data_IF_214094873757
#
_entry.id   IF_214094873757
#
_cell.length_a   1.000
_cell.length_b   1.000
_cell.length_c   1.000
_cell.angle_alpha   90.00
_cell.angle_beta   90.00
_cell.angle_gamma   90.00
#
_symmetry.space_group_name_H-M   'P 1'
#
loop_
_entity.id
_entity.type
_entity.pdbx_description
1 polymer ?
#
# COMPACT_ATOMS: atom_id res chain seq x y z
N UNK A 1 -4.98 -29.84 -65.25
CA UNK A 1 -4.11 -29.34 -63.79
C UNK A 1 -5.53 -29.03 -63.45
N UNK A 2 -5.68 -29.11 -62.11
CA UNK A 2 -7.05 -28.56 -61.74
C UNK A 2 -6.31 -27.38 -60.29
N UNK A 3 -6.89 -26.57 -60.50
CA UNK A 3 -6.31 -25.45 -59.12
C UNK A 3 -6.53 -26.32 -57.37
N UNK A 4 -5.77 -26.06 -56.99
CA UNK A 4 -5.62 -26.11 -55.69
C UNK A 4 -6.28 -25.16 -54.67
N UNK A 5 -7.55 -24.51 -54.69
CA UNK A 5 -8.16 -23.84 -53.89
C UNK A 5 -7.52 -23.69 -52.44
N UNK A 6 -6.96 -22.67 -52.29
CA UNK A 6 -6.65 -21.93 -51.20
C UNK A 6 -7.94 -22.30 -50.30
N UNK A 7 -7.14 -23.26 -49.18
CA UNK A 7 -8.25 -23.02 -47.83
C UNK A 7 -8.34 -21.97 -47.07
N UNK A 8 -8.57 -20.80 -46.88
CA UNK A 8 -8.53 -20.06 -46.05
C UNK A 8 -8.23 -20.33 -44.85
N UNK A 9 -7.31 -19.69 -43.96
CA UNK A 9 -6.70 -20.00 -42.51
C UNK A 9 -8.28 -18.88 -42.21
N UNK A 10 -8.92 -19.91 -41.33
CA UNK A 10 -10.10 -19.40 -40.38
C UNK A 10 -9.22 -19.06 -39.44
N UNK A 11 -9.80 -17.49 -39.12
CA UNK A 11 -9.37 -16.72 -38.19
C UNK A 11 -9.86 -17.06 -36.73
N UNK A 12 -10.93 -17.31 -36.76
CA UNK A 12 -11.83 -17.72 -35.61
C UNK A 12 -11.34 -18.94 -34.95
N UNK A 13 -10.31 -20.29 -35.57
CA UNK A 13 -10.08 -21.01 -35.26
C UNK A 13 -8.77 -21.05 -34.20
N UNK A 14 -7.99 -19.74 -34.65
CA UNK A 14 -6.64 -19.81 -34.92
C UNK A 14 -6.71 -18.82 -32.69
N UNK A 15 -8.27 -18.15 -32.61
CA UNK A 15 -8.09 -17.83 -30.84
C UNK A 15 -9.15 -18.18 -29.89
N UNK A 16 -9.75 -19.94 -30.80
CA UNK A 16 -10.17 -20.63 -29.55
C UNK A 16 -11.45 -20.42 -29.32
N UNK A 17 -12.26 -21.17 -29.48
CA UNK A 17 -13.44 -21.36 -28.64
C UNK A 17 -13.36 -20.94 -27.04
N UNK A 18 -14.07 -19.97 -26.54
CA UNK A 18 -13.97 -19.66 -24.91
C UNK A 18 -13.70 -20.85 -24.01
N UNK A 19 -13.82 -21.65 -24.37
CA UNK A 19 -13.35 -23.10 -23.55
C UNK A 19 -12.54 -24.21 -24.32
N UNK A 20 -11.45 -23.50 -24.72
CA UNK A 20 -10.82 -24.32 -25.09
C UNK A 20 -9.49 -24.58 -24.96
N UNK A 21 -8.93 -23.45 -23.83
CA UNK A 21 -8.17 -22.96 -23.05
C UNK A 21 -8.58 -23.17 -21.20
N UNK A 22 -9.62 -23.88 -21.34
CA UNK A 22 -9.58 -24.51 -19.82
C UNK A 22 -8.81 -25.75 -19.24
N UNK A 23 -7.69 -25.65 -18.67
CA UNK A 23 -6.79 -26.35 -18.26
C UNK A 23 -7.30 -27.58 -17.29
N UNK A 24 -8.42 -27.71 -16.94
CA UNK A 24 -9.10 -28.29 -16.03
C UNK A 24 -9.15 -27.81 -14.92
N UNK A 25 -9.01 -26.52 -14.81
CA UNK A 25 -9.00 -25.96 -13.48
C UNK A 25 -10.50 -24.61 -13.47
N UNK A 26 -11.04 -25.36 -12.11
CA UNK A 26 -12.35 -25.10 -11.39
C UNK A 26 -12.16 -23.43 -11.43
N UNK A 27 -13.31 -22.73 -12.39
CA UNK A 27 -13.45 -21.57 -12.37
C UNK A 27 -12.81 -20.49 -10.96
N UNK A 28 -12.15 -20.27 -10.54
CA UNK A 28 -12.15 -19.52 -9.41
C UNK A 28 -13.28 -18.83 -8.54
N UNK A 29 -13.77 -19.10 -7.33
CA UNK A 29 -14.63 -18.20 -6.91
C UNK A 29 -14.63 -16.86 -7.38
N UNK A 30 -15.63 -16.01 -7.19
CA UNK A 30 -15.38 -14.24 -7.39
C UNK A 30 -14.73 -14.27 -5.81
N UNK A 31 -13.69 -13.19 -5.99
CA UNK A 31 -13.44 -13.11 -4.66
C UNK A 31 -14.17 -11.48 -3.90
N UNK A 32 -14.84 -12.23 -3.14
CA UNK A 32 -15.87 -11.13 -2.77
C UNK A 32 -15.43 -9.87 -2.10
N UNK A 33 -15.91 -8.49 -2.87
CA UNK A 33 -15.11 -7.10 -2.80
C UNK A 33 -13.76 -6.79 -3.60
N UNK A 34 -13.18 -7.74 -4.44
CA UNK A 34 -12.73 -7.27 -5.58
C UNK A 34 -13.00 -6.04 -6.25
N UNK A 35 -13.93 -6.21 -6.86
CA UNK A 35 -14.73 -4.90 -7.53
C UNK A 35 -14.62 -3.59 -7.01
N UNK A 36 -14.95 -4.02 -5.68
CA UNK A 36 -15.16 -2.74 -4.56
C UNK A 36 -13.49 -2.29 -4.70
N UNK A 37 -12.56 -3.48 -3.99
CA UNK A 37 -10.90 -3.21 -3.76
C UNK A 37 -10.34 -2.49 -5.44
N UNK A 38 -10.78 -3.14 -6.76
CA UNK A 38 -10.31 -2.02 -7.42
C UNK A 38 -10.61 -0.95 -7.94
N UNK A 39 -12.02 -0.31 -7.42
CA UNK A 39 -12.45 1.19 -7.73
C UNK A 39 -12.19 1.96 -6.79
N UNK A 40 -11.74 1.77 -5.63
CA UNK A 40 -10.90 1.89 -4.28
C UNK A 40 -9.60 2.05 -5.19
N UNK A 41 -8.73 1.14 -5.28
CA UNK A 41 -7.25 1.55 -6.10
C UNK A 41 -7.45 2.70 -7.55
N UNK A 42 -8.32 2.20 -7.98
CA UNK A 42 -8.86 3.39 -9.46
C UNK A 42 -8.70 4.95 -8.63
N UNK A 43 -9.29 4.98 -7.73
CA UNK A 43 -9.86 6.24 -7.59
C UNK A 43 -8.60 7.02 -6.26
N UNK A 44 -8.15 6.15 -5.72
CA UNK A 44 -7.12 6.70 -4.85
C UNK A 44 -5.78 6.61 -4.95
N UNK A 45 -5.27 5.72 -5.92
CA UNK A 45 -3.90 5.50 -6.09
C UNK A 45 -2.91 4.91 -5.57
N UNK A 46 -3.13 4.71 -3.89
CA UNK A 46 -2.58 4.27 -2.75
C UNK A 46 -3.58 4.05 -1.82
N UNK A 47 -3.53 2.68 -1.74
CA UNK A 47 -4.83 1.97 -1.15
C UNK A 47 -4.31 0.91 -0.31
N UNK A 48 -2.55 0.52 0.04
CA UNK A 48 -2.02 -0.26 0.70
C UNK A 48 -2.60 -0.34 2.47
N UNK A 49 -3.67 -0.95 2.90
CA UNK A 49 -4.19 -1.15 4.12
C UNK A 49 -3.27 -2.15 5.33
N UNK A 50 -2.25 -2.77 4.54
CA UNK A 50 -1.73 -3.81 5.26
C UNK A 50 -0.53 -3.56 4.64
N UNK A 51 0.45 -3.48 5.61
CA UNK A 51 2.23 -3.51 5.22
C UNK A 51 3.00 -3.95 6.31
N UNK A 52 4.18 -5.21 5.70
CA UNK A 52 5.24 -5.68 6.36
C UNK A 52 6.80 -5.00 6.30
N UNK A 53 7.33 -5.01 7.41
CA UNK A 53 8.69 -4.57 7.46
C UNK A 53 9.68 -5.98 7.78
N UNK A 54 10.75 -5.39 7.04
CA UNK A 54 11.87 -6.24 7.08
C UNK A 54 12.47 -6.52 8.25
N UNK A 55 12.00 -6.00 9.21
CA UNK A 55 12.05 -6.43 10.59
C UNK A 55 11.11 -7.50 11.21
N UNK A 56 10.18 -8.28 10.50
CA UNK A 56 9.17 -9.17 10.86
C UNK A 56 8.10 -8.35 11.41
N UNK A 57 7.75 -6.65 11.48
CA UNK A 57 6.71 -6.25 12.08
C UNK A 57 5.70 -6.20 10.97
N UNK A 58 4.22 -5.85 11.57
CA UNK A 58 3.14 -6.29 10.86
C UNK A 58 1.93 -4.96 11.20
N UNK A 59 2.24 -4.01 9.99
CA UNK A 59 1.35 -2.85 10.37
C UNK A 59 0.10 -3.40 9.40
N UNK A 60 -1.39 -2.69 9.99
CA UNK A 60 -2.80 -2.86 9.43
C UNK A 60 -3.69 -1.42 9.90
N UNK A 61 -4.63 -0.87 8.53
CA UNK A 61 -5.40 -0.27 9.36
C UNK A 61 -6.51 -0.97 9.53
N UNK A 62 -7.23 -0.96 10.93
CA UNK A 62 -7.99 -1.22 11.51
C UNK A 62 -9.88 -1.08 10.34
N UNK A 63 -10.21 -1.63 10.70
CA UNK A 63 -11.46 -2.15 9.82
C UNK A 63 -12.61 -0.72 10.14
N UNK A 64 -12.09 -0.13 10.85
CA UNK A 64 -12.96 1.16 10.97
C UNK A 64 -12.06 2.37 10.56
N UNK A 65 -11.04 2.19 10.14
CA UNK A 65 -10.19 2.65 9.40
C UNK A 65 -9.27 3.62 9.93
N UNK A 66 -9.35 3.70 11.38
CA UNK A 66 -9.50 4.83 11.71
C UNK A 66 -7.60 4.42 12.71
N UNK A 67 -7.75 3.40 13.08
CA UNK A 67 -6.11 2.90 14.24
C UNK A 67 -5.37 2.47 13.13
N UNK A 68 -4.08 2.75 13.27
CA UNK A 68 -3.14 1.59 12.79
C UNK A 68 -2.51 0.34 13.89
N UNK A 69 -3.28 -0.78 13.40
CA UNK A 69 -2.53 -1.86 14.51
C UNK A 69 -1.30 -2.68 13.86
N UNK A 70 -0.22 -3.14 14.42
CA UNK A 70 1.36 -3.24 14.65
C UNK A 70 1.34 -4.63 15.42
N UNK A 71 1.46 -5.68 14.82
CA UNK A 71 1.59 -6.80 15.10
C UNK A 71 3.04 -7.59 14.67
N UNK A 72 3.65 -8.73 15.37
CA UNK A 72 4.85 -9.04 15.24
C UNK A 72 4.95 -10.66 14.94
N UNK A 73 5.35 -10.74 13.85
CA UNK A 73 5.18 -12.71 13.62
C UNK A 73 6.11 -13.23 14.53
N UNK A 74 6.03 -14.18 14.93
CA UNK A 74 6.37 -15.04 16.39
C UNK A 74 6.90 -16.57 16.00
N UNK A 75 7.34 -17.22 16.01
CA UNK A 75 7.64 -18.59 16.04
C UNK A 75 7.22 -18.99 17.21
N UNK A 76 6.57 -19.77 17.76
CA UNK A 76 6.43 -20.29 18.99
C UNK A 76 7.66 -21.50 19.31
N UNK A 77 8.15 -21.16 20.27
CA UNK A 77 9.28 -22.36 20.79
C UNK A 77 8.76 -23.61 21.09
N UNK A 78 7.21 -24.22 21.14
CA UNK A 78 6.81 -24.99 21.52
C UNK A 78 6.33 -25.99 20.40
N UNK A 79 6.18 -25.67 19.23
CA UNK A 79 6.05 -26.51 18.20
C UNK A 79 6.15 -26.01 16.64
N UNK A 80 7.36 -24.55 16.97
CA UNK A 80 7.62 -24.29 15.58
C UNK A 80 7.11 -23.00 14.32
N UNK A 81 5.15 -23.18 14.88
CA UNK A 81 4.20 -22.03 14.39
C UNK A 81 4.62 -21.06 14.58
N UNK A 82 4.74 -20.35 13.30
CA UNK A 82 4.91 -18.50 13.25
C UNK A 82 2.89 -18.24 13.62
N UNK A 83 2.75 -17.62 14.26
CA UNK A 83 1.79 -16.81 14.86
C UNK A 83 2.28 -15.43 14.97
N UNK A 84 0.93 -14.39 15.33
CA UNK A 84 1.03 -13.46 15.15
C UNK A 84 0.94 -13.09 16.60
N UNK A 85 1.91 -11.81 16.88
CA UNK A 85 1.86 -11.61 18.55
C UNK A 85 0.49 -10.91 18.45
N UNK A 86 0.42 -9.95 20.13
CA UNK A 86 -0.33 -9.42 20.45
C UNK A 86 -0.51 -8.01 19.83
N UNK A 87 -1.84 -7.35 19.80
CA UNK A 87 -2.12 -5.95 18.97
C UNK A 87 -1.74 -5.06 19.49
N UNK A 88 -0.76 -4.38 19.37
CA UNK A 88 -0.46 -2.71 19.95
C UNK A 88 -1.06 -1.94 18.49
N UNK A 89 -1.48 -1.38 19.24
CA UNK A 89 -2.45 0.43 18.68
C UNK A 89 -1.32 1.29 18.69
N UNK A 90 -1.37 2.34 17.67
CA UNK A 90 -0.24 3.44 17.62
C UNK A 90 -1.38 4.28 18.28
N UNK A 91 -1.66 4.40 19.04
CA UNK A 91 -2.08 5.75 19.75
C UNK A 91 -2.41 6.91 19.55
N UNK A 92 -1.15 7.34 18.89
CA UNK A 92 -0.90 8.85 18.57
C UNK A 92 -1.31 9.20 16.77
N UNK A 93 -1.65 8.14 16.29
CA UNK A 93 -2.33 8.12 14.72
C UNK A 93 -3.21 8.84 15.11
N UNK A 94 -4.36 8.22 15.49
CA UNK A 94 -5.96 9.25 15.54
C UNK A 94 -5.95 10.60 15.80
N UNK A 95 -5.48 10.87 16.96
CA UNK A 95 -5.04 12.45 16.51
C UNK A 95 -4.34 13.24 16.02
N UNK A 96 -3.64 12.79 15.64
CA UNK A 96 -2.44 12.83 14.49
C UNK A 96 -3.20 13.23 12.89
N UNK A 97 -4.15 12.24 12.76
CA UNK A 97 -4.53 12.97 11.69
C UNK A 97 -6.20 12.97 11.93
N UNK A 98 -6.98 13.63 12.65
CA UNK A 98 -7.77 14.59 13.66
C UNK A 98 -9.09 13.71 13.15
N UNK A 99 -8.42 12.25 13.52
CA UNK A 99 -10.00 11.51 13.11
C UNK A 99 -10.52 11.18 11.48
N UNK A 100 -9.30 11.46 10.64
CA UNK A 100 -9.62 11.09 9.36
C UNK A 100 -9.49 9.37 9.21
N UNK A 101 -10.30 8.76 8.03
CA UNK A 101 -9.87 7.68 7.53
C UNK A 101 -8.74 7.43 6.98
N UNK A 102 -7.84 6.33 7.12
CA UNK A 102 -6.44 5.94 6.97
C UNK A 102 -6.60 5.49 5.46
N UNK A 103 -5.70 5.71 4.52
CA UNK A 103 -5.78 4.85 2.78
C UNK A 103 -4.55 4.19 2.93
N UNK A 104 -3.20 4.55 3.41
CA UNK A 104 -1.83 3.97 3.32
C UNK A 104 -0.93 4.05 4.02
N UNK A 105 -0.23 2.64 4.58
CA UNK A 105 0.79 2.34 5.07
C UNK A 105 1.68 2.17 4.10
N UNK A 106 3.54 2.89 4.92
CA UNK A 106 4.34 1.92 3.94
C UNK A 106 5.63 2.35 5.31
N UNK A 107 6.03 0.90 4.76
CA UNK A 107 7.31 0.58 5.94
C UNK A 107 8.52 1.19 4.76
N UNK A 108 9.36 1.85 5.61
CA UNK A 108 11.08 2.78 5.16
C UNK A 108 11.90 1.11 4.69
N UNK A 109 12.96 1.25 4.28
CA UNK A 109 13.65 0.21 3.35
C UNK A 109 14.16 -0.62 4.56
N UNK A 110 14.96 0.03 5.83
CA UNK A 110 15.00 -0.83 6.59
C UNK A 110 14.10 -1.44 7.80
N UNK A 111 12.76 -1.06 7.55
CA UNK A 111 11.98 -1.47 8.12
C UNK A 111 11.36 -1.12 9.48
N UNK A 112 12.31 0.19 9.95
CA UNK A 112 11.85 0.56 10.89
C UNK A 112 11.07 2.25 11.36
N UNK A 113 10.65 2.73 10.00
CA UNK A 113 10.07 3.82 9.90
C UNK A 113 8.81 3.31 9.25
N UNK A 114 7.75 3.47 9.43
CA UNK A 114 6.27 3.80 9.31
C UNK A 114 5.73 5.22 9.01
N UNK A 115 5.25 5.20 7.84
CA UNK A 115 4.64 6.07 7.21
C UNK A 115 3.26 5.47 7.04
N UNK A 116 2.24 6.47 7.46
CA UNK A 116 0.67 6.29 7.66
C UNK A 116 0.14 7.62 6.58
N UNK A 117 -0.54 7.54 5.49
CA UNK A 117 -1.36 8.55 5.31
C UNK A 117 -2.86 8.41 5.23
N UNK A 118 -3.83 9.61 5.30
CA UNK A 118 -5.11 9.81 5.53
C UNK A 118 -5.58 9.89 3.71
N UNK A 119 -6.63 9.93 3.62
CA UNK A 119 -7.62 9.88 3.01
C UNK A 119 -7.66 11.39 2.36
N UNK A 120 -7.38 12.25 3.02
CA UNK A 120 -7.02 13.88 2.80
C UNK A 120 -5.50 14.21 2.01
N UNK A 121 -4.27 12.95 2.05
CA UNK A 121 -3.53 13.20 1.45
C UNK A 121 -2.49 13.55 2.81
N UNK A 122 -2.32 13.53 3.84
CA UNK A 122 -1.44 14.03 5.14
C UNK A 122 -0.90 13.22 5.21
N UNK A 123 0.09 13.33 5.90
CA UNK A 123 0.88 12.04 5.98
C UNK A 123 1.74 12.16 7.70
N UNK A 124 1.76 10.96 8.73
CA UNK A 124 2.64 10.94 9.75
C UNK A 124 3.81 9.55 9.35
N UNK A 125 4.81 10.06 9.84
CA UNK A 125 5.84 8.83 10.14
C UNK A 125 6.17 8.62 11.30
N UNK A 126 6.55 7.35 11.89
CA UNK A 126 6.68 7.13 13.41
C UNK A 126 7.92 5.85 12.85
N UNK A 127 8.52 6.27 14.01
CA UNK A 127 9.48 5.58 14.26
C UNK A 127 9.21 3.95 15.17
N UNK A 128 9.71 2.38 14.95
CA UNK A 128 9.13 1.80 15.39
C UNK A 128 9.84 1.36 15.75
N UNK A 129 10.49 0.77 17.23
CA UNK A 129 11.62 0.26 17.68
C UNK A 129 11.20 -1.71 18.25
N UNK A 130 11.00 -2.81 17.33
CA UNK A 130 11.02 -3.52 17.79
C UNK A 130 11.11 -4.15 18.82
N UNK A 131 12.42 -4.00 18.87
CA UNK A 131 13.41 -4.45 20.37
C UNK A 131 12.80 -3.83 21.58
N UNK A 132 12.54 -2.80 21.90
CA UNK A 132 11.81 -2.13 22.60
C UNK A 132 10.75 -1.88 23.05
N UNK A 133 9.74 -2.55 21.93
CA UNK A 133 8.19 -2.36 21.96
C UNK A 133 8.07 -0.77 21.93
N UNK A 134 8.55 0.42 21.34
CA UNK A 134 8.21 1.66 21.43
C UNK A 134 8.06 2.56 20.30
N UNK A 135 7.42 3.08 20.26
CA UNK A 135 6.73 3.83 19.09
C UNK A 135 6.99 5.94 19.04
N UNK A 136 7.74 5.94 18.44
CA UNK A 136 8.08 7.71 17.88
C UNK A 136 7.31 8.23 17.40
N UNK A 137 7.23 9.56 17.33
CA UNK A 137 6.46 10.43 16.35
C UNK A 137 7.44 11.05 15.74
N UNK A 138 7.82 10.71 14.21
CA UNK A 138 9.20 11.64 14.18
C UNK A 138 8.64 12.57 13.29
N UNK A 139 7.09 12.86 12.61
CA UNK A 139 6.34 13.59 11.41
C UNK A 139 5.28 13.73 11.76
N UNK A 140 4.13 14.45 11.98
CA UNK A 140 3.24 14.67 12.49
C UNK A 140 2.22 15.19 11.07
N UNK A 141 0.74 14.66 10.99
CA UNK A 141 0.31 14.93 9.62
C UNK A 141 -0.50 16.50 9.91
N UNK A 142 -0.63 17.19 11.11
CA UNK A 142 -0.81 18.29 11.26
C UNK A 142 0.36 19.23 10.26
N UNK A 143 1.45 18.73 10.04
CA UNK A 143 1.97 19.87 9.06
C UNK A 143 1.48 19.73 7.34
N UNK A 144 0.63 18.90 6.81
CA UNK A 144 0.21 19.08 5.61
C UNK A 144 -1.44 19.58 5.42
N UNK A 145 -1.63 20.39 4.32
CA UNK A 145 -2.98 21.31 4.66
C UNK A 145 -3.80 19.59 3.93
N UNK A 146 -4.85 19.39 4.31
CA UNK A 146 -6.41 18.96 4.68
C UNK A 146 -7.22 19.26 3.17
N UNK A 147 -6.21 19.48 1.80
CA UNK A 147 -7.02 19.81 1.06
C UNK A 147 -7.69 18.86 0.64
N UNK A 148 -8.79 18.87 -0.23
CA UNK A 148 -9.54 17.46 -0.72
C UNK A 148 -8.55 17.38 -2.42
N UNK A 149 -7.70 18.55 -2.73
CA UNK A 149 -7.26 18.51 -4.17
C UNK A 149 -4.99 17.77 -3.86
N UNK A 150 -5.31 17.35 -3.01
CA UNK A 150 -3.80 16.62 -2.16
C UNK A 150 -3.59 15.47 -2.34
N UNK A 151 -4.59 14.65 -3.15
CA UNK A 151 -4.75 13.09 -3.11
C UNK A 151 -3.68 12.50 -3.54
N UNK A 152 -3.58 11.57 -2.74
CA UNK A 152 -1.62 11.17 -3.35
C UNK A 152 -1.66 10.30 -3.94
N UNK A 153 -1.71 10.16 -5.39
CA UNK A 153 -1.48 9.06 -6.49
C UNK A 153 -0.24 8.12 -6.10
N UNK A 154 0.83 8.52 -5.64
CA UNK A 154 2.10 7.50 -5.25
C UNK A 154 3.22 8.40 -4.39
N UNK A 155 3.73 7.15 -3.51
CA UNK A 155 4.69 7.67 -2.55
C UNK A 155 6.08 6.56 -2.96
N UNK A 156 7.03 7.34 -2.49
CA UNK A 156 8.17 6.41 -2.63
C UNK A 156 9.34 6.86 -1.10
N UNK A 157 10.16 5.97 -0.34
CA UNK A 157 10.58 6.12 0.07
C UNK A 157 12.07 7.03 -0.18
N UNK A 158 12.77 8.04 0.25
CA UNK A 158 13.85 8.43 -0.42
C UNK A 158 15.14 7.92 0.16
N UNK A 159 16.14 7.63 -0.38
CA UNK A 159 17.39 6.75 -0.11
C UNK A 159 18.18 8.01 1.05
N UNK A 160 18.25 7.83 2.12
CA UNK A 160 19.15 8.70 2.70
C UNK A 160 20.39 8.92 2.59
N UNK A 161 21.40 7.96 1.90
CA UNK A 161 22.57 8.11 1.52
C UNK A 161 22.54 8.55 0.08
N UNK A 162 21.24 9.23 -0.74
CA UNK A 162 21.37 10.09 -1.69
C UNK A 162 20.99 11.76 -1.39
N UNK A 163 22.10 12.67 -0.87
CA UNK A 163 22.06 13.81 -0.42
C UNK A 163 21.33 14.59 -1.50
N UNK A 164 20.00 14.74 -1.27
CA UNK A 164 18.90 15.68 -1.79
C UNK A 164 19.40 17.03 -1.55
N UNK A 165 19.56 17.98 -1.90
CA UNK A 165 20.46 19.06 -1.46
C UNK A 165 18.70 19.98 -0.41
N UNK A 166 18.08 19.50 0.71
CA UNK A 166 17.07 19.91 1.31
C UNK A 166 17.32 20.40 2.58
N UNK A 167 16.57 21.39 3.66
CA UNK A 167 17.38 21.88 4.73
C UNK A 167 16.54 20.78 5.61
N UNK A 168 15.73 20.23 5.26
CA UNK A 168 15.43 18.79 6.43
C UNK A 168 15.89 17.32 5.95
N UNK A 169 16.15 16.69 6.35
CA UNK A 169 16.05 14.91 5.94
C UNK A 169 15.09 14.67 4.93
N UNK A 170 14.64 14.44 4.06
CA UNK A 170 13.48 14.37 3.32
C UNK A 170 13.53 12.80 3.15
N UNK A 171 12.36 12.62 3.83
CA UNK A 171 12.25 10.72 3.65
C UNK A 171 11.38 10.44 2.95
N UNK A 172 10.66 11.18 2.61
CA UNK A 172 9.81 10.25 1.63
C UNK A 172 9.19 11.84 0.34
N UNK A 173 9.11 10.94 -1.41
CA UNK A 173 8.72 11.91 -2.17
C UNK A 173 7.21 11.47 -2.13
N UNK A 174 6.22 12.64 -2.68
CA UNK A 174 4.67 12.06 -2.69
C UNK A 174 4.55 12.69 -4.39
N UNK A 175 3.40 11.94 -4.94
CA UNK A 175 2.73 12.32 -6.35
C UNK A 175 1.13 12.41 -6.35
N UNK A 176 1.21 14.35 -6.35
CA UNK A 176 -0.13 14.19 -5.97
C UNK A 176 -1.05 14.57 -7.24
N UNK A 177 -2.03 14.22 -7.84
CA UNK A 177 -3.03 14.57 -8.61
C UNK A 177 -3.56 16.27 -8.72
N UNK A 178 -2.65 16.77 -9.72
CA UNK A 178 -3.21 18.47 -9.31
C UNK A 178 -3.61 18.53 -10.98
N UNK A 179 -4.79 18.87 -11.31
CA UNK A 179 -5.32 18.61 -12.90
C UNK A 179 -4.70 19.96 -13.46
N UNK A 180 -3.61 20.59 -12.91
CA UNK A 180 -2.77 21.74 -13.77
C UNK A 180 -1.45 21.56 -13.78
N UNK A 181 -0.67 20.83 -12.96
CA UNK A 181 0.49 20.91 -12.70
C UNK A 181 0.82 20.03 -11.78
N UNK A 182 1.78 18.82 -12.74
CA UNK A 182 2.16 17.60 -11.58
C UNK A 182 3.35 18.16 -10.23
N UNK A 183 3.15 18.41 -9.26
CA UNK A 183 3.27 18.63 -8.24
C UNK A 183 4.32 17.38 -7.52
N UNK A 184 5.45 17.66 -7.11
CA UNK A 184 6.27 17.06 -6.87
C UNK A 184 6.71 17.69 -4.95
N UNK A 185 5.91 16.89 -4.25
CA UNK A 185 6.23 16.92 -2.94
C UNK A 185 6.72 16.50 -2.23
N UNK A 186 8.20 16.57 -2.00
CA UNK A 186 8.97 16.41 -1.23
C UNK A 186 9.68 16.29 0.30
N UNK A 187 8.96 15.20 1.34
CA UNK A 187 8.56 15.70 2.72
C UNK A 187 10.09 14.96 3.40
#
# INVERSE_FOLDING_TARGET
MPLIMEDGINVDDLFGEPNSLELGLPAAPPIKGLAQCLDEMRLLGCCQKIAWSRMGCIASISPDGLRVIVRHLQCRPSDGKWVLGEESSLAPVLEAHNGNQLAHLSWNETGSELAVVDCSGRISIYSISIALNSITGLRQASFDSGDDGSQVVGMMWLNSQRYVRCPYPLSIRIYQDRSEKGSNMVI
#
